data_IF_859784162964
#
_entry.id   IF_859784162964
#
_cell.length_a   1.000
_cell.length_b   1.000
_cell.length_c   1.000
_cell.angle_alpha   90.00
_cell.angle_beta   90.00
_cell.angle_gamma   90.00
#
_symmetry.space_group_name_H-M   'P 1'
#
loop_
_entity.id
_entity.type
_entity.pdbx_description
1 polymer ?
#
# COMPACT_ATOMS: atom_id res chain seq x y z
N UNK A 1 28.74 -18.52 8.10
CA UNK A 1 27.39 -18.18 7.49
C UNK A 1 26.09 -19.09 7.94
N UNK A 2 24.88 -18.47 8.19
CA UNK A 2 24.01 -19.11 9.06
C UNK A 2 23.20 -19.63 7.22
N UNK A 3 22.25 -20.67 7.77
CA UNK A 3 21.11 -21.41 6.46
C UNK A 3 20.29 -20.45 6.69
N UNK A 4 19.82 -19.80 5.07
CA UNK A 4 18.87 -18.87 4.95
C UNK A 4 17.52 -19.84 5.74
N UNK A 5 17.33 -21.25 5.66
CA UNK A 5 16.19 -21.79 5.78
C UNK A 5 15.50 -21.94 7.44
N UNK A 6 16.90 -21.38 7.94
CA UNK A 6 17.12 -21.54 9.93
C UNK A 6 16.33 -19.79 9.72
N UNK A 7 16.73 -19.27 9.53
CA UNK A 7 16.78 -17.36 9.33
C UNK A 7 14.64 -17.48 9.16
N UNK A 8 14.15 -18.10 8.26
CA UNK A 8 13.41 -17.66 7.58
C UNK A 8 11.78 -18.73 8.81
N UNK A 9 12.58 -20.02 9.04
CA UNK A 9 11.97 -20.76 10.42
C UNK A 9 12.02 -19.71 11.59
N UNK A 10 13.40 -19.04 11.73
CA UNK A 10 12.91 -18.22 13.39
C UNK A 10 12.11 -16.95 12.41
N UNK A 11 12.23 -16.23 11.41
CA UNK A 11 11.08 -15.18 11.28
C UNK A 11 9.92 -15.21 11.42
N UNK A 12 9.05 -16.87 10.93
CA UNK A 12 7.76 -17.11 11.39
C UNK A 12 7.44 -17.04 12.40
N UNK A 13 8.71 -17.68 13.31
CA UNK A 13 8.61 -17.84 14.99
C UNK A 13 7.97 -16.81 14.98
N UNK A 14 9.14 -15.80 14.79
CA UNK A 14 9.10 -14.52 15.30
C UNK A 14 7.78 -13.87 15.30
N UNK A 15 7.44 -13.68 13.87
CA UNK A 15 5.90 -12.90 13.38
C UNK A 15 4.70 -13.40 14.01
N UNK A 16 4.67 -14.87 14.93
CA UNK A 16 3.49 -15.53 15.74
C UNK A 16 3.65 -14.76 16.58
N UNK A 17 4.93 -15.15 17.45
CA UNK A 17 5.22 -14.45 19.09
C UNK A 17 4.45 -12.93 19.05
N UNK A 18 5.43 -12.08 17.73
CA UNK A 18 5.02 -10.38 17.88
C UNK A 18 3.60 -10.02 17.69
N UNK A 19 2.97 -11.02 17.38
CA UNK A 19 1.41 -11.55 16.79
C UNK A 19 0.47 -11.29 17.89
N UNK A 20 0.84 -12.28 18.82
CA UNK A 20 0.54 -13.21 20.00
C UNK A 20 0.59 -11.76 21.67
N UNK A 21 1.61 -10.77 21.33
CA UNK A 21 2.33 -9.85 22.40
C UNK A 21 3.24 -8.94 21.71
N UNK A 22 2.38 -8.18 21.66
CA UNK A 22 3.11 -6.96 21.38
C UNK A 22 3.56 -5.57 22.39
N UNK A 23 4.47 -5.13 22.06
CA UNK A 23 5.67 -5.35 21.34
C UNK A 23 6.52 -6.41 21.83
N UNK A 24 6.98 -7.18 20.45
CA UNK A 24 8.07 -8.43 20.84
C UNK A 24 9.04 -8.17 20.99
N UNK A 25 9.89 -8.43 21.88
CA UNK A 25 11.56 -8.72 22.09
C UNK A 25 12.14 -9.88 20.90
N UNK A 26 12.93 -9.40 20.23
CA UNK A 26 13.84 -10.13 18.98
C UNK A 26 14.74 -11.39 19.83
N UNK A 27 15.18 -11.07 20.91
CA UNK A 27 16.17 -12.02 21.50
C UNK A 27 15.34 -13.30 22.49
N UNK A 28 14.35 -12.67 23.04
CA UNK A 28 13.43 -13.82 24.02
C UNK A 28 12.77 -15.24 23.66
N UNK A 29 13.32 -15.59 22.53
CA UNK A 29 12.65 -16.37 21.37
C UNK A 29 13.14 -17.79 22.33
N UNK A 30 12.22 -18.68 22.58
CA UNK A 30 12.40 -20.20 23.04
C UNK A 30 12.20 -20.68 21.97
N UNK A 31 13.91 -21.36 21.17
CA UNK A 31 13.88 -22.60 20.89
C UNK A 31 15.28 -22.89 19.98
N UNK A 32 15.84 -22.18 20.52
CA UNK A 32 17.54 -22.82 19.59
C UNK A 32 17.98 -23.84 20.32
N UNK A 33 18.12 -24.47 20.80
CA UNK A 33 18.80 -25.72 21.95
C UNK A 33 20.07 -26.09 21.26
N UNK A 34 20.58 -25.82 20.65
CA UNK A 34 21.86 -26.44 19.77
C UNK A 34 22.99 -25.28 19.29
N UNK A 35 22.37 -23.96 19.85
CA UNK A 35 23.64 -23.17 18.78
C UNK A 35 24.23 -22.51 19.92
N UNK A 36 25.41 -21.94 19.56
CA UNK A 36 26.45 -21.16 20.29
C UNK A 36 25.55 -19.79 20.59
N UNK A 37 24.97 -19.31 21.76
CA UNK A 37 24.45 -17.50 22.25
C UNK A 37 24.98 -16.80 21.38
N UNK A 38 26.28 -16.54 20.68
CA UNK A 38 26.14 -15.35 19.25
C UNK A 38 25.45 -15.96 18.37
N UNK A 39 25.58 -16.89 17.87
CA UNK A 39 25.17 -17.54 16.63
C UNK A 39 23.52 -17.62 16.65
N UNK A 40 23.02 -17.88 17.74
CA UNK A 40 21.52 -17.26 18.20
C UNK A 40 21.18 -15.72 18.10
N UNK A 41 21.85 -15.36 18.52
CA UNK A 41 21.57 -13.96 18.83
C UNK A 41 21.86 -13.44 17.46
N UNK A 42 22.71 -13.57 16.05
CA UNK A 42 22.57 -13.37 14.80
C UNK A 42 21.58 -13.78 13.98
N UNK A 43 20.81 -14.93 14.02
CA UNK A 43 19.89 -15.53 13.51
C UNK A 43 18.78 -14.89 13.50
N UNK A 44 18.52 -14.85 15.23
CA UNK A 44 17.78 -13.65 15.60
C UNK A 44 17.26 -11.90 14.96
N UNK A 45 18.60 -11.76 14.50
CA UNK A 45 18.80 -10.32 14.26
C UNK A 45 18.73 -10.49 12.95
N UNK A 46 18.93 -11.25 11.84
CA UNK A 46 18.69 -11.77 10.68
C UNK A 46 17.17 -11.78 10.00
N UNK A 47 16.79 -12.93 10.73
CA UNK A 47 15.60 -12.85 11.03
C UNK A 47 14.57 -11.53 11.08
N UNK A 48 14.63 -10.69 11.96
CA UNK A 48 14.51 -9.83 12.29
C UNK A 48 14.89 -8.08 11.51
N UNK A 49 15.82 -8.01 11.09
CA UNK A 49 15.78 -7.35 9.58
C UNK A 49 14.89 -7.72 8.91
N UNK A 50 14.80 -9.65 8.22
CA UNK A 50 14.36 -9.82 7.28
C UNK A 50 12.98 -9.42 6.75
N UNK A 51 12.34 -9.34 7.86
CA UNK A 51 10.57 -8.81 8.29
C UNK A 51 10.73 -7.76 7.89
N UNK A 52 11.38 -7.03 8.58
CA UNK A 52 11.51 -5.18 8.14
C UNK A 52 11.67 -5.06 6.41
N UNK A 53 12.86 -5.67 6.19
CA UNK A 53 12.64 -5.28 4.31
C UNK A 53 11.48 -6.11 3.47
N UNK A 54 11.15 -7.11 4.69
CA UNK A 54 9.41 -7.29 3.81
C UNK A 54 8.49 -6.80 3.70
N UNK A 55 8.56 -5.70 4.50
CA UNK A 55 7.72 -4.46 5.46
C UNK A 55 6.32 -5.14 6.50
N UNK A 56 6.86 -6.55 6.78
CA UNK A 56 5.91 -7.02 7.41
C UNK A 56 5.46 -6.67 9.12
N UNK A 57 6.70 -6.45 9.43
CA UNK A 57 7.10 -5.54 10.29
C UNK A 57 8.39 -4.01 10.66
N UNK A 58 8.46 -3.95 11.91
CA UNK A 58 9.09 -2.24 12.02
C UNK A 58 9.90 -2.55 13.56
N UNK A 59 10.49 -1.77 13.50
CA UNK A 59 11.28 -1.94 14.94
C UNK A 59 10.47 -0.82 15.65
N UNK A 60 10.19 -1.28 16.93
CA UNK A 60 9.75 -0.39 18.10
C UNK A 60 10.37 0.86 18.54
N UNK A 61 11.57 0.23 18.74
CA UNK A 61 13.07 1.38 19.35
C UNK A 61 14.07 1.47 18.58
N UNK A 62 14.65 2.39 18.95
CA UNK A 62 16.01 3.31 18.36
C UNK A 62 17.20 1.66 18.19
N UNK A 63 16.74 1.06 19.32
CA UNK A 63 18.31 -0.09 19.60
C UNK A 63 17.71 -1.41 18.54
N UNK A 64 16.73 -1.20 17.83
CA UNK A 64 16.61 -2.01 17.37
C UNK A 64 15.99 -3.83 17.94
N UNK A 65 15.68 -3.50 19.59
CA UNK A 65 15.37 -4.54 20.09
C UNK A 65 13.76 -5.51 20.09
N UNK A 66 13.35 -5.07 19.84
CA UNK A 66 11.69 -4.45 19.55
C UNK A 66 11.10 -4.33 18.59
N UNK A 67 10.04 -5.49 18.13
CA UNK A 67 9.31 -5.26 16.91
C UNK A 67 7.88 -4.86 16.47
N UNK A 68 7.11 -4.56 16.23
CA UNK A 68 5.75 -4.42 16.24
C UNK A 68 5.32 -4.31 14.34
N UNK A 69 4.19 -5.43 14.57
CA UNK A 69 3.81 -5.69 13.17
C UNK A 69 2.99 -4.80 12.60
N UNK A 70 3.08 -4.77 11.22
CA UNK A 70 2.44 -3.99 10.02
C UNK A 70 0.73 -4.40 9.88
N UNK A 71 0.17 -3.68 9.51
CA UNK A 71 -1.42 -4.23 9.48
C UNK A 71 -0.60 -5.90 8.15
N UNK A 72 0.03 -5.56 7.08
CA UNK A 72 0.61 -6.84 6.68
C UNK A 72 0.79 -8.18 7.19
N UNK A 73 1.90 -7.50 8.49
CA UNK A 73 2.43 -8.88 9.28
C UNK A 73 0.75 -9.50 9.77
N UNK A 74 0.34 -8.49 10.59
CA UNK A 74 -0.74 -9.25 11.23
C UNK A 74 -1.86 -10.04 10.33
N UNK A 75 -2.17 -9.86 8.92
CA UNK A 75 -2.95 -10.22 8.20
C UNK A 75 -2.08 -11.59 7.60
N UNK A 76 -0.90 -12.28 7.90
CA UNK A 76 0.07 -13.20 7.49
C UNK A 76 0.45 -13.96 8.79
N UNK A 77 0.21 -13.24 9.63
CA UNK A 77 0.20 -14.03 11.03
C UNK A 77 -0.38 -14.73 11.35
N UNK A 78 -2.30 -14.47 10.66
CA UNK A 78 -3.30 -14.91 10.77
C UNK A 78 -3.77 -16.36 9.75
N UNK A 79 -2.97 -15.95 8.13
CA UNK A 79 -2.70 -17.13 7.32
C UNK A 79 -2.21 -17.74 6.87
N UNK A 80 -0.88 -18.41 8.35
CA UNK A 80 -0.35 -19.18 7.81
C UNK A 80 1.55 -18.86 7.94
N UNK A 81 1.93 -17.50 8.39
CA UNK A 81 2.67 -17.00 8.99
C UNK A 81 3.61 -16.71 7.77
N UNK A 82 5.08 -16.17 8.41
CA UNK A 82 5.71 -15.84 7.04
C UNK A 82 5.97 -17.16 6.07
N UNK A 83 6.09 -18.60 6.21
CA UNK A 83 6.36 -19.45 5.55
C UNK A 83 5.08 -19.44 4.41
N UNK A 84 3.42 -18.97 4.72
CA UNK A 84 2.67 -18.65 3.71
C UNK A 84 3.06 -17.75 2.70
N UNK A 85 3.24 -16.61 3.67
CA UNK A 85 4.10 -15.30 2.72
C UNK A 85 5.06 -15.59 1.64
N UNK A 86 5.92 -16.07 1.87
CA UNK A 86 7.11 -16.67 0.84
C UNK A 86 6.60 -17.98 -0.01
N UNK A 87 5.59 -18.19 0.09
CA UNK A 87 4.75 -19.77 -1.25
C UNK A 87 4.23 -18.62 -1.86
N UNK A 88 3.27 -17.20 -1.49
CA UNK A 88 2.55 -16.62 -2.38
C UNK A 88 3.29 -15.39 -2.90
N UNK A 89 4.69 -15.03 -2.56
CA UNK A 89 5.77 -14.06 -2.87
C UNK A 89 6.44 -14.91 -4.18
N UNK A 90 7.10 -15.92 -3.88
CA UNK A 90 7.75 -16.68 -4.68
C UNK A 90 7.01 -17.39 -5.93
N UNK A 91 5.32 -17.25 -5.52
CA UNK A 91 4.52 -17.29 -7.09
C UNK A 91 4.48 -16.12 -7.69
N UNK A 92 4.94 -15.16 -7.62
CA UNK A 92 4.81 -13.87 -8.20
C UNK A 92 6.47 -13.38 -8.20
N UNK A 93 7.06 -13.58 -9.76
CA UNK A 93 8.11 -13.31 -10.23
C UNK A 93 8.77 -11.76 -10.16
N UNK A 94 9.26 -11.22 -9.66
CA UNK A 94 10.38 -9.93 -9.80
C UNK A 94 9.26 -8.47 -9.35
N UNK A 95 9.58 -7.94 -8.35
CA UNK A 95 9.79 -6.84 -7.91
C UNK A 95 8.89 -5.86 -7.61
N UNK A 96 9.10 -5.59 -6.47
CA UNK A 96 9.47 -4.31 -5.25
C UNK A 96 7.96 -3.58 -5.54
N UNK A 97 7.42 -3.42 -4.05
CA UNK A 97 6.02 -2.34 -4.23
C UNK A 97 4.82 -3.57 -3.42
N UNK A 98 4.81 -2.95 -2.21
CA UNK A 98 3.85 -3.72 -1.69
C UNK A 98 2.04 -3.43 -1.66
N UNK A 99 1.12 -4.36 -1.75
CA UNK A 99 -0.26 -3.79 -1.32
C UNK A 99 -1.09 -3.41 -2.93
N UNK A 100 -1.04 -4.69 -3.89
CA UNK A 100 -1.26 -4.65 -5.30
C UNK A 100 -1.23 -6.20 -5.63
N UNK A 101 -2.33 -6.42 -4.64
CA UNK A 101 -3.47 -7.65 -5.28
C UNK A 101 -4.51 -6.90 -5.77
N UNK A 102 -4.36 -6.09 -7.20
CA UNK A 102 -5.01 -5.27 -8.23
C UNK A 102 -6.40 -6.09 -7.96
N UNK A 103 -7.26 -6.16 -6.83
CA UNK A 103 -8.60 -6.52 -7.31
C UNK A 103 -9.59 -5.58 -8.68
N UNK A 104 -8.87 -6.11 -9.39
CA UNK A 104 -9.51 -5.67 -11.00
C UNK A 104 -10.96 -4.64 -10.53
N UNK A 105 -11.96 -5.34 -9.71
CA UNK A 105 -13.39 -5.01 -10.03
C UNK A 105 -12.82 -3.54 -8.99
N UNK A 106 -11.87 -3.29 -8.08
CA UNK A 106 -11.78 -1.74 -7.61
C UNK A 106 -11.01 -0.89 -8.65
N UNK A 107 -10.19 -0.89 -9.68
CA UNK A 107 -9.80 -0.41 -10.41
C UNK A 107 -11.12 -0.27 -11.82
N UNK A 108 -11.82 -0.84 -11.78
CA UNK A 108 -13.02 -0.74 -12.52
C UNK A 108 -13.90 0.40 -11.95
N UNK A 109 -14.05 0.37 -10.64
CA UNK A 109 -14.71 1.37 -10.20
C UNK A 109 -14.43 2.59 -9.69
N UNK A 110 -13.18 2.35 -9.87
CA UNK A 110 -12.31 4.17 -9.64
C UNK A 110 -12.52 4.39 -11.14
N UNK A 111 -12.63 3.61 -12.19
CA UNK A 111 -12.09 3.89 -13.54
C UNK A 111 -14.03 4.63 -14.40
N UNK A 112 -15.00 3.87 -13.68
CA UNK A 112 -16.59 4.54 -13.73
C UNK A 112 -16.74 5.24 -12.98
N UNK A 113 -16.16 5.80 -11.73
CA UNK A 113 -16.84 7.10 -11.03
C UNK A 113 -15.37 8.38 -11.65
N UNK A 114 -14.35 8.26 -12.71
CA UNK A 114 -13.93 9.17 -13.30
C UNK A 114 -14.45 9.27 -14.63
N UNK A 115 -15.33 8.98 -15.24
CA UNK A 115 -15.87 9.46 -16.19
C UNK A 115 -17.56 9.54 -16.02
N UNK A 116 -18.16 9.38 -15.06
CA UNK A 116 -18.94 10.19 -15.24
C UNK A 116 -18.37 11.76 -14.41
N UNK A 117 -17.51 11.75 -13.66
CA UNK A 117 -16.94 13.32 -13.54
C UNK A 117 -16.33 14.17 -15.11
N UNK A 118 -15.91 13.31 -15.84
CA UNK A 118 -15.95 13.64 -17.19
C UNK A 118 -16.80 14.12 -17.83
N UNK A 119 -17.65 13.93 -17.82
CA UNK A 119 -18.98 13.64 -18.61
C UNK A 119 -19.84 14.87 -18.06
N UNK A 120 -19.92 14.88 -16.38
CA UNK A 120 -20.13 16.47 -15.88
C UNK A 120 -19.56 17.51 -16.30
N UNK A 121 -18.19 17.40 -16.41
CA UNK A 121 -17.03 18.19 -16.74
C UNK A 121 -17.46 18.83 -18.07
N UNK A 122 -17.80 18.10 -19.31
CA UNK A 122 -18.10 18.38 -20.76
C UNK A 122 -19.61 19.18 -20.49
N UNK A 123 -20.46 18.70 -20.42
CA UNK A 123 -22.13 19.39 -20.22
C UNK A 123 -21.64 20.52 -19.34
N UNK A 124 -21.12 20.85 -18.01
CA UNK A 124 -21.00 21.98 -18.03
C UNK A 124 -20.12 23.15 -18.80
N UNK A 125 -18.97 22.45 -19.23
CA UNK A 125 -18.32 23.62 -20.33
C UNK A 125 -19.32 23.95 -21.28
N UNK A 126 -20.21 22.76 -22.10
CA UNK A 126 -20.67 23.21 -23.13
C UNK A 126 -21.88 23.87 -22.97
N UNK A 127 -22.53 23.48 -21.91
CA UNK A 127 -23.49 24.91 -21.02
C UNK A 127 -23.09 26.15 -21.09
N UNK A 128 -21.90 26.26 -20.36
CA UNK A 128 -20.88 27.43 -20.46
C UNK A 128 -20.84 28.61 -22.28
N UNK A 129 -20.25 27.18 -23.03
CA UNK A 129 -19.81 27.84 -24.66
C UNK A 129 -21.41 28.62 -25.07
N UNK A 130 -22.68 27.50 -24.73
CA UNK A 130 -23.30 27.81 -25.35
C UNK A 130 -24.06 29.42 -24.76
N UNK A 131 -23.91 29.88 -23.30
CA UNK A 131 -24.02 31.30 -23.07
C UNK A 131 -23.59 31.92 -23.20
N UNK A 132 -22.28 32.15 -23.80
CA UNK A 132 -21.59 33.02 -23.60
C UNK A 132 -21.79 33.18 -25.28
N UNK A 133 -22.10 32.22 -26.19
CA UNK A 133 -22.38 32.57 -27.63
C UNK A 133 -23.64 33.26 -27.64
N UNK A 134 -24.72 33.08 -27.09
CA UNK A 134 -26.13 33.53 -27.09
C UNK A 134 -25.68 35.04 -26.63
N UNK A 135 -24.75 35.44 -25.82
CA UNK A 135 -24.33 36.58 -25.01
C UNK A 135 -24.42 37.86 -26.31
N UNK A 136 -22.94 36.84 -26.99
CA UNK A 136 -22.59 38.01 -28.40
C UNK A 136 -23.09 37.78 -29.33
N UNK A 137 -24.28 37.38 -29.57
CA UNK A 137 -25.50 37.22 -30.06
C UNK A 137 -25.97 38.52 -30.03
N UNK A 138 -26.57 38.53 -28.46
CA UNK A 138 -27.86 39.39 -28.09
C UNK A 138 -27.16 40.69 -28.65
N UNK A 139 -25.98 40.48 -27.60
CA UNK A 139 -24.88 41.93 -28.20
C UNK A 139 -24.71 42.71 -29.71
N UNK A 140 -24.58 41.53 -30.58
CA UNK A 140 -24.29 42.14 -31.93
C UNK A 140 -25.62 42.26 -32.14
N UNK A 141 -26.62 41.98 -32.27
CA UNK A 141 -28.17 42.31 -32.34
C UNK A 141 -28.48 43.66 -31.75
N UNK A 142 -27.73 44.16 -30.47
CA UNK A 142 -28.14 45.59 -30.24
C UNK A 142 -27.80 46.41 -30.46
N UNK A 143 -26.30 45.79 -30.98
CA UNK A 143 -25.49 47.14 -31.76
C UNK A 143 -25.88 47.14 -33.55
N UNK A 144 -26.41 46.34 -34.07
CA UNK A 144 -26.85 46.42 -35.46
C UNK A 144 -28.01 47.20 -35.37
N UNK A 145 -29.44 46.87 -34.17
CA UNK A 145 -30.48 47.51 -34.36
C UNK A 145 -30.32 48.53 -33.12
N UNK A 146 -29.81 48.75 -32.25
CA UNK A 146 -29.48 50.23 -31.56
C UNK A 146 -29.00 51.25 -31.99
N UNK A 147 -28.21 51.21 -33.21
CA UNK A 147 -27.14 52.07 -34.01
C UNK A 147 -28.32 52.32 -35.30
N UNK A 148 -29.53 51.83 -35.28
CA UNK A 148 -30.15 51.96 -36.38
C UNK A 148 -31.52 52.55 -35.86
N UNK A 149 -31.89 52.93 -34.41
CA UNK A 149 -32.97 53.61 -33.39
C UNK A 149 -32.21 54.50 -33.01
N UNK A 150 -31.23 55.29 -33.15
CA UNK A 150 -30.65 56.56 -32.63
C UNK A 150 -30.41 56.96 -34.33
N UNK A 151 -31.27 58.01 -34.69
CA UNK A 151 -31.36 59.09 -35.65
C UNK A 151 -30.59 60.28 -35.07
#
# INVERSE_FOLDING_TARGET
>A
MSDPATIEHTADRLLAAAYNSPPAEIFDQPGTVFADEDTKLSIAKDAADLLVRTRLAKFADDSRTQLILTNAGRYWALHGGYLAYLKDDSATPSGGGGGRQRNPEMEALRSEYMKLRLNTFWWSFGLSIAGFVMSLISVAIALFYGARLMP
#
